data_IF_995599109255
#
_entry.id   IF_995599109255
#
_cell.length_a   1.000
_cell.length_b   1.000
_cell.length_c   1.000
_cell.angle_alpha   90.00
_cell.angle_beta   90.00
_cell.angle_gamma   90.00
#
_symmetry.space_group_name_H-M   'P 1'
#
loop_
_entity.id
_entity.type
_entity.pdbx_description
1 polymer ?
#
# COMPACT_ATOMS: atom_id res chain seq x y z
N UNK A 1 -16.60 -1.65 -13.09
CA UNK A 1 -17.58 -1.91 -14.62
C UNK A 1 -19.06 -2.09 -13.94
N UNK A 2 -19.40 -3.14 -12.81
CA UNK A 2 -20.34 -3.15 -12.23
C UNK A 2 -21.12 -2.45 -11.83
N UNK A 3 -20.57 -1.90 -11.19
CA UNK A 3 -21.10 -0.27 -10.66
C UNK A 3 -21.38 0.91 -11.60
N UNK A 4 -21.44 0.57 -13.00
CA UNK A 4 -21.53 1.48 -13.96
C UNK A 4 -20.17 2.14 -14.17
N UNK A 5 -19.25 2.56 -13.25
CA UNK A 5 -17.95 3.50 -13.57
C UNK A 5 -17.25 2.75 -15.00
N UNK A 6 -16.63 3.93 -15.71
CA UNK A 6 -15.65 3.31 -16.38
C UNK A 6 -14.58 3.14 -15.96
N UNK A 7 -13.68 2.08 -15.53
CA UNK A 7 -12.49 1.80 -15.20
C UNK A 7 -11.62 1.96 -16.25
N UNK A 8 -10.38 1.91 -16.07
CA UNK A 8 -9.27 1.97 -17.27
C UNK A 8 -8.25 1.34 -15.92
N UNK A 9 -7.80 0.25 -16.88
CA UNK A 9 -6.64 -0.87 -16.29
C UNK A 9 -5.60 -0.09 -17.45
N UNK A 10 -4.24 0.51 -16.12
CA UNK A 10 -3.20 1.00 -17.03
C UNK A 10 -1.92 0.03 -16.91
N UNK A 11 -1.87 -0.74 -18.48
CA UNK A 11 -0.85 -2.49 -18.55
C UNK A 11 -0.62 -2.86 -17.30
N UNK A 12 -1.62 -3.25 -16.22
CA UNK A 12 -2.12 -3.99 -15.32
C UNK A 12 -0.59 -3.51 -13.93
N UNK A 13 -0.25 -2.28 -13.96
CA UNK A 13 0.47 -1.66 -12.79
C UNK A 13 -0.46 -0.92 -11.70
N UNK A 14 -1.54 -0.48 -12.39
CA UNK A 14 -2.59 0.15 -11.70
C UNK A 14 -3.90 0.82 -12.45
N UNK A 15 -5.27 0.80 -11.55
CA UNK A 15 -6.21 1.33 -12.12
C UNK A 15 -7.09 2.26 -11.82
N UNK A 16 -7.56 2.89 -12.15
CA UNK A 16 -8.64 3.96 -11.60
C UNK A 16 -9.97 3.98 -12.61
N UNK A 17 -10.83 4.81 -11.40
CA UNK A 17 -11.92 5.19 -12.29
C UNK A 17 -12.44 6.22 -11.72
N UNK A 18 -13.18 7.37 -12.67
CA UNK A 18 -13.39 8.60 -12.73
C UNK A 18 -14.81 9.05 -13.02
N UNK A 19 -14.97 10.53 -11.93
CA UNK A 19 -16.51 10.27 -11.97
C UNK A 19 -16.54 12.35 -12.50
N UNK A 20 -17.48 12.60 -13.19
CA UNK A 20 -17.55 13.84 -13.57
C UNK A 20 -16.40 14.11 -14.64
N UNK A 21 -16.24 15.51 -15.05
CA UNK A 21 -15.91 15.87 -16.40
C UNK A 21 -14.75 17.01 -16.25
N UNK A 22 -13.97 17.27 -16.91
CA UNK A 22 -13.25 18.83 -16.07
C UNK A 22 -12.06 18.31 -16.77
N UNK A 23 -11.24 19.20 -17.08
CA UNK A 23 -9.73 19.33 -17.43
C UNK A 23 -8.85 19.37 -16.13
N UNK A 24 -9.23 19.63 -14.56
CA UNK A 24 -8.97 19.65 -13.27
C UNK A 24 -9.19 18.54 -12.52
N UNK A 25 -8.09 17.61 -12.31
CA UNK A 25 -9.07 16.32 -11.55
C UNK A 25 -8.35 16.53 -10.04
N UNK A 26 -9.22 16.19 -9.58
CA UNK A 26 -9.16 15.60 -7.96
C UNK A 26 -8.49 14.80 -7.75
N UNK A 27 -7.35 13.57 -7.61
CA UNK A 27 -6.72 12.21 -6.73
C UNK A 27 -7.04 11.98 -5.60
N UNK A 28 -7.84 10.95 -5.72
CA UNK A 28 -7.59 9.93 -4.47
C UNK A 28 -7.02 8.76 -4.93
N UNK A 29 -5.64 8.53 -3.78
CA UNK A 29 -4.82 7.81 -4.35
C UNK A 29 -5.15 6.77 -3.19
N UNK A 30 -5.10 5.44 -3.48
CA UNK A 30 -4.37 4.28 -2.67
C UNK A 30 -4.28 2.86 -3.11
N UNK A 31 -3.88 2.26 -2.21
CA UNK A 31 -3.31 0.93 -2.49
C UNK A 31 -3.57 -0.66 -2.26
N UNK A 32 -3.53 -1.49 -3.15
CA UNK A 32 -4.38 -2.99 -2.60
C UNK A 32 -3.12 -3.92 -2.56
N UNK A 33 -1.86 -3.92 -2.78
CA UNK A 33 -0.91 -4.41 -2.18
C UNK A 33 -0.74 -4.52 -0.20
N UNK A 34 -0.37 -5.41 0.05
CA UNK A 34 0.39 -5.52 1.25
C UNK A 34 1.31 -6.65 1.62
N UNK A 35 2.08 -5.85 2.91
CA UNK A 35 3.51 -6.73 3.09
C UNK A 35 2.86 -8.12 4.08
N UNK A 36 3.68 -8.75 3.74
CA UNK A 36 3.30 -10.13 4.09
C UNK A 36 3.52 -10.24 5.76
N UNK A 37 2.71 -10.86 6.75
CA UNK A 37 2.81 -11.35 7.89
C UNK A 37 3.21 -12.56 7.83
N UNK A 38 3.63 -12.81 9.61
CA UNK A 38 4.11 -13.79 9.97
C UNK A 38 2.69 -14.06 10.48
N UNK A 39 2.16 -15.33 9.89
CA UNK A 39 0.55 -15.65 10.12
C UNK A 39 0.70 -16.41 11.57
N UNK A 40 1.82 -16.91 12.35
CA UNK A 40 1.73 -17.03 13.96
C UNK A 40 1.31 -16.71 14.87
N UNK A 41 1.16 -14.58 14.43
CA UNK A 41 1.39 -13.75 15.37
C UNK A 41 -0.73 -13.58 15.28
N UNK A 42 -1.20 -14.13 14.42
CA UNK A 42 -2.44 -13.87 14.64
C UNK A 42 -4.01 -14.60 14.74
N UNK A 43 -4.73 -14.16 15.20
CA UNK A 43 -5.59 -14.89 15.96
C UNK A 43 -7.01 -15.48 14.85
N UNK A 44 -6.71 -14.99 13.64
CA UNK A 44 -7.44 -14.84 12.40
C UNK A 44 -6.92 -15.30 11.59
N UNK A 45 -7.71 -16.26 10.32
CA UNK A 45 -6.45 -15.89 8.95
C UNK A 45 -6.58 -15.24 8.49
N UNK A 46 -4.94 -14.32 8.32
CA UNK A 46 -4.60 -12.52 7.67
C UNK A 46 -5.25 -12.61 6.68
N UNK A 47 -5.01 -13.55 5.72
CA UNK A 47 -5.57 -12.84 4.22
C UNK A 47 -7.08 -13.03 3.83
N UNK A 48 -7.60 -13.89 4.82
CA UNK A 48 -9.05 -13.45 4.85
C UNK A 48 -9.76 -12.46 6.08
N UNK A 49 -10.83 -11.70 5.00
CA UNK A 49 -11.24 -10.86 6.10
C UNK A 49 -12.60 -11.86 6.57
N UNK A 50 -12.34 -11.29 8.19
CA UNK A 50 -12.70 -12.01 8.93
C UNK A 50 -13.79 -11.12 9.96
N UNK A 51 -14.84 -10.53 10.13
CA UNK A 51 -15.75 -9.78 10.69
C UNK A 51 -16.11 -10.33 12.35
N UNK A 52 -15.87 -9.89 13.10
CA UNK A 52 -15.47 -10.65 14.51
C UNK A 52 -16.11 -9.28 15.42
N UNK A 53 -17.05 -9.65 16.36
CA UNK A 53 -17.76 -8.32 17.39
C UNK A 53 -17.60 -6.71 16.73
N UNK A 54 -18.24 -7.01 15.06
CA UNK A 54 -18.44 -5.51 14.59
C UNK A 54 -17.21 -5.08 14.36
N UNK A 55 -15.61 -5.78 14.34
CA UNK A 55 -14.98 -5.55 13.58
C UNK A 55 -14.78 -6.37 12.60
N UNK A 56 -13.77 -5.64 11.08
CA UNK A 56 -13.33 -6.58 10.14
C UNK A 56 -11.55 -6.80 10.87
N UNK A 57 -11.16 -8.09 10.96
CA UNK A 57 -9.56 -8.51 10.92
C UNK A 57 -8.94 -8.89 9.57
N UNK A 58 -7.82 -7.94 9.12
CA UNK A 58 -7.47 -8.73 7.99
C UNK A 58 -5.82 -8.12 7.79
N UNK A 59 -5.11 -8.73 7.12
CA UNK A 59 -4.16 -8.15 6.29
C UNK A 59 -4.24 -7.11 5.29
N UNK A 60 -4.37 -5.77 5.88
CA UNK A 60 -5.08 -4.64 4.59
C UNK A 60 -5.61 -4.06 4.60
N UNK A 61 -6.32 -4.39 5.71
CA UNK A 61 -8.23 -4.01 6.21
C UNK A 61 -7.76 -2.50 6.71
N UNK A 62 -6.58 -2.16 7.31
CA UNK A 62 -6.43 -0.91 8.00
C UNK A 62 -5.42 -0.32 6.37
N UNK A 63 -4.46 -0.53 6.40
CA UNK A 63 -3.61 -0.09 4.97
C UNK A 63 -3.27 -1.33 3.77
N UNK A 64 -4.43 -0.72 3.08
CA UNK A 64 -5.02 0.75 2.51
C UNK A 64 -6.25 0.57 2.17
N UNK A 65 -7.27 -1.15 2.02
CA UNK A 65 -8.18 -1.30 1.10
C UNK A 65 -9.21 -0.99 1.90
N UNK A 66 -9.55 -0.89 3.54
CA UNK A 66 -10.50 -0.02 4.08
C UNK A 66 -10.54 0.69 3.49
N UNK A 67 -9.85 2.12 3.87
CA UNK A 67 -9.93 3.49 3.59
C UNK A 67 -10.26 3.39 1.87
N UNK A 68 -9.27 2.96 1.13
CA UNK A 68 -9.85 2.97 -0.35
C UNK A 68 -11.23 2.51 -0.58
N UNK A 69 -11.46 1.41 -0.07
CA UNK A 69 -13.07 1.01 -0.05
C UNK A 69 -14.28 2.29 0.42
N UNK A 70 -13.23 2.75 1.30
CA UNK A 70 -14.34 3.96 1.67
C UNK A 70 -14.66 5.26 0.83
N UNK A 71 -13.43 5.28 -0.01
CA UNK A 71 -13.47 6.34 -1.02
C UNK A 71 -14.17 5.97 -2.03
N UNK A 72 -13.80 4.58 -2.50
CA UNK A 72 -14.75 3.99 -3.65
C UNK A 72 -16.32 4.21 -3.66
N UNK A 73 -16.52 3.99 -2.08
CA UNK A 73 -18.28 4.40 -1.56
C UNK A 73 -18.58 5.25 -1.73
N UNK A 74 -17.56 6.41 -1.39
CA UNK A 74 -18.14 7.54 -1.50
C UNK A 74 -18.25 8.20 -2.69
N UNK A 75 -17.67 7.78 -3.46
CA UNK A 75 -17.37 7.95 -5.27
C UNK A 75 -18.35 7.46 -6.00
N UNK A 76 -18.61 6.22 -5.54
CA UNK A 76 -20.20 5.68 -5.98
C UNK A 76 -21.84 6.42 -5.56
N UNK A 77 -21.22 6.46 -4.26
CA UNK A 77 -23.02 7.58 -3.67
C UNK A 77 -22.48 8.70 -4.67
N UNK A 78 -21.84 9.47 -4.91
CA UNK A 78 -21.92 10.80 -5.59
C UNK A 78 -22.42 10.44 -7.00
N UNK A 79 -21.79 9.23 -7.63
CA UNK A 79 -21.67 8.29 -9.15
C UNK A 79 -23.77 8.33 -9.24
N UNK A 80 -24.08 7.55 -8.28
CA UNK A 80 -25.53 6.80 -8.05
C UNK A 80 -26.45 8.17 -7.92
N UNK A 81 -26.18 8.70 -7.30
CA UNK A 81 -27.38 10.01 -7.00
C UNK A 81 -27.45 11.51 -7.81
N UNK A 82 -26.14 11.02 -8.73
CA UNK A 82 -25.93 12.32 -10.19
C UNK A 82 -25.88 13.69 -9.45
N UNK A 83 -24.71 13.77 -7.92
CA UNK A 83 -24.08 14.66 -7.48
C UNK A 83 -23.42 15.54 -8.36
N UNK A 84 -23.51 16.41 -8.16
CA UNK A 84 -22.86 17.41 -8.91
C UNK A 84 -21.39 17.70 -8.17
N UNK A 85 -20.51 17.49 -9.50
CA UNK A 85 -18.49 17.50 -9.12
C UNK A 85 -17.93 19.34 -9.35
N UNK A 86 -16.95 19.49 -8.59
CA UNK A 86 -16.40 20.97 -9.45
C UNK A 86 -15.28 20.43 -10.40
N UNK A 87 -14.64 19.23 -10.03
CA UNK A 87 -13.72 19.11 -10.80
C UNK A 87 -13.53 17.26 -11.12
N UNK A 88 -13.44 16.77 -12.00
CA UNK A 88 -13.40 15.39 -12.59
C UNK A 88 -12.65 14.89 -10.75
N UNK A 89 -13.13 13.87 -10.20
CA UNK A 89 -12.55 13.16 -9.00
C UNK A 89 -11.95 11.68 -9.44
N UNK A 90 -11.00 11.61 -9.64
CA UNK A 90 -10.55 10.06 -9.82
C UNK A 90 -9.92 9.01 -8.63
N UNK A 91 -10.51 8.39 -8.82
CA UNK A 91 -10.39 7.16 -7.62
C UNK A 91 -8.88 6.11 -8.20
N UNK A 92 -7.94 6.11 -7.57
CA UNK A 92 -6.40 5.66 -8.06
C UNK A 92 -6.02 4.37 -7.71
N UNK A 93 -5.89 2.69 -7.67
CA UNK A 93 -5.87 1.89 -7.29
C UNK A 93 -4.96 1.36 -7.40
N UNK A 94 -3.27 1.72 -6.58
CA UNK A 94 -2.01 1.31 -6.86
C UNK A 94 -1.92 -0.38 -6.18
N UNK A 95 -0.89 -0.94 -6.88
CA UNK A 95 -0.86 -2.09 -6.76
C UNK A 95 0.85 -2.66 -6.27
N UNK A 96 1.65 -1.72 -5.60
CA UNK A 96 3.17 -1.52 -5.75
C UNK A 96 3.55 -0.53 -4.45
N UNK A 97 2.94 -0.14 -3.75
CA UNK A 97 3.18 1.12 -2.78
C UNK A 97 3.94 0.39 -1.60
N UNK A 98 3.49 -0.38 -0.90
CA UNK A 98 4.65 -1.29 -0.07
C UNK A 98 5.60 -1.52 -0.27
N UNK A 99 6.14 -1.61 -1.40
CA UNK A 99 7.80 -1.98 -2.60
C UNK A 99 8.28 -0.64 -3.04
N UNK A 100 8.04 0.71 -2.71
CA UNK A 100 8.34 1.55 -3.42
C UNK A 100 7.74 2.00 -4.68
N UNK A 101 6.22 2.12 -4.80
CA UNK A 101 5.31 2.90 -5.48
C UNK A 101 5.41 2.47 -7.02
N UNK A 102 6.54 1.51 -7.68
CA UNK A 102 6.57 1.75 -8.80
C UNK A 102 5.49 1.41 -9.98
N UNK A 103 4.30 1.06 -9.83
CA UNK A 103 2.97 1.16 -10.37
C UNK A 103 2.53 2.48 -10.33
N UNK A 104 3.05 2.98 -9.47
CA UNK A 104 2.60 5.07 -9.50
C UNK A 104 3.99 5.67 -10.31
N UNK A 105 5.01 5.42 -10.71
CA UNK A 105 5.78 5.78 -11.04
C UNK A 105 5.60 5.23 -12.70
N UNK A 106 5.47 4.44 -12.68
CA UNK A 106 4.67 3.76 -14.51
C UNK A 106 3.35 4.55 -14.65
N UNK A 107 2.17 4.35 -13.79
CA UNK A 107 1.37 5.27 -13.83
C UNK A 107 1.23 6.82 -14.25
N UNK A 108 2.50 7.15 -13.82
CA UNK A 108 2.11 8.80 -14.51
C UNK A 108 2.93 9.20 -15.65
N UNK A 109 3.60 8.15 -16.22
CA UNK A 109 3.84 8.19 -17.27
C UNK A 109 2.62 8.13 -18.37
N UNK A 110 1.89 7.56 -18.43
CA UNK A 110 0.82 7.40 -19.07
C UNK A 110 -0.33 8.25 -18.48
N UNK A 111 -0.62 8.69 -17.62
CA UNK A 111 -1.45 9.82 -17.20
C UNK A 111 -0.94 10.99 -16.01
N UNK A 112 -1.66 12.01 -16.99
CA UNK A 112 -1.33 12.72 -15.66
C UNK A 112 -1.62 12.91 -14.58
N UNK A 113 -0.84 13.71 -13.57
CA UNK A 113 -0.91 13.75 -12.16
C UNK A 113 -2.50 14.40 -11.90
N UNK A 114 -2.82 14.67 -11.13
CA UNK A 114 -4.60 14.97 -10.34
C UNK A 114 -3.64 16.08 -10.20
N UNK A 115 -4.66 17.62 -10.46
CA UNK A 115 -4.64 19.05 -9.80
C UNK A 115 -4.00 19.21 -8.61
N UNK A 116 -4.92 18.26 -7.82
CA UNK A 116 -4.52 17.92 -6.41
C UNK A 116 -5.72 17.01 -5.94
N UNK A 117 -5.31 16.25 -4.48
CA UNK A 117 -5.45 15.45 -3.81
C UNK A 117 -5.20 15.11 -2.61
N UNK A 118 -5.64 13.65 -2.03
CA UNK A 118 -4.76 13.10 -0.70
C UNK A 118 -5.04 11.61 -1.23
N UNK A 119 -4.05 10.92 -0.22
CA UNK A 119 -4.33 9.51 0.41
C UNK A 119 -4.86 9.10 1.26
N UNK A 120 -5.84 8.22 1.55
CA UNK A 120 -6.86 8.01 2.53
C UNK A 120 -5.73 6.67 3.51
N UNK A 121 -4.44 6.76 3.06
CA UNK A 121 -3.47 6.05 3.67
C UNK A 121 -2.92 6.46 4.90
N UNK A 122 -3.51 7.45 5.80
CA UNK A 122 -2.77 8.06 6.98
C UNK A 122 -3.71 8.05 7.96
N UNK A 123 -3.02 8.93 9.33
CA UNK A 123 -3.77 8.90 10.36
C UNK A 123 -4.38 10.41 10.08
N UNK A 124 -5.95 10.34 10.67
CA UNK A 124 -6.43 12.08 11.27
C UNK A 124 -6.05 12.81 11.98
N UNK A 125 -5.44 14.10 12.81
CA UNK A 125 -6.46 14.97 11.28
C UNK A 125 -6.10 15.16 9.68
N UNK A 126 -4.73 15.54 9.40
CA UNK A 126 -3.98 15.46 7.79
C UNK A 126 -2.55 15.35 8.30
N UNK A 127 -1.89 14.61 7.65
CA UNK A 127 -0.51 14.51 7.60
C UNK A 127 -0.19 15.45 6.49
N UNK A 128 0.51 16.29 6.45
CA UNK A 128 0.62 17.51 4.83
C UNK A 128 2.09 17.48 4.88
N UNK A 129 2.93 16.97 5.34
CA UNK A 129 4.17 16.51 5.71
C UNK A 129 5.13 15.66 6.03
N UNK A 130 6.06 14.87 5.55
CA UNK A 130 6.55 13.62 5.55
C UNK A 130 8.37 13.77 5.61
N UNK A 131 8.69 13.35 6.76
CA UNK A 131 10.30 13.17 6.43
C UNK A 131 11.03 12.22 5.30
N UNK A 132 11.52 12.60 4.55
CA UNK A 132 12.62 11.54 3.92
C UNK A 132 13.19 10.49 4.62
N UNK A 133 12.81 8.97 3.82
CA UNK A 133 13.32 8.27 3.88
C UNK A 133 14.47 7.58 3.34
N UNK A 134 15.75 7.46 3.82
CA UNK A 134 16.94 6.83 2.58
C UNK A 134 16.79 5.25 2.99
N UNK A 135 16.99 4.59 2.55
CA UNK A 135 17.64 3.12 2.81
C UNK A 135 18.75 3.30 1.87
N UNK A 136 20.14 2.94 2.70
CA UNK A 136 21.46 2.51 2.45
C UNK A 136 21.86 0.94 2.51
N UNK A 137 22.98 0.69 2.26
CA UNK A 137 23.50 -0.70 2.21
C UNK A 137 25.06 0.01 2.97
N UNK A 138 25.05 -1.07 3.45
CA UNK A 138 27.12 -1.00 4.73
C UNK A 138 27.39 -2.54 4.10
N UNK A 139 28.44 -2.16 3.43
CA UNK A 139 28.95 -3.84 3.35
C UNK A 139 30.52 -3.82 3.69
N UNK A 140 30.74 -4.94 4.66
CA UNK A 140 31.98 -4.78 5.02
C UNK A 140 32.35 -6.23 4.76
N UNK A 141 34.39 -6.38 4.87
CA UNK A 141 34.34 -7.91 5.42
C UNK A 141 34.45 -8.00 7.03
N UNK A 142 34.10 -9.23 7.64
CA UNK A 142 34.06 -9.53 8.94
C UNK A 142 35.07 -10.83 9.03
N UNK A 143 36.67 -10.39 9.22
CA UNK A 143 37.45 -11.58 9.37
C UNK A 143 36.85 -12.37 11.10
N UNK A 144 36.77 -13.94 10.69
CA UNK A 144 35.90 -14.45 12.05
C UNK A 144 36.45 -15.80 11.69
N UNK A 145 37.14 -16.25 12.10
CA UNK A 145 37.23 -17.72 11.38
C UNK A 145 36.62 -18.54 12.01
N UNK A 146 35.31 -18.30 13.53
CA UNK A 146 33.94 -19.47 13.56
C UNK A 146 32.71 -18.81 12.85
N UNK A 147 32.88 -17.85 12.33
CA UNK A 147 31.28 -17.30 12.08
C UNK A 147 31.26 -17.76 10.44
N UNK A 148 30.17 -18.75 9.71
CA UNK A 148 30.08 -18.90 8.97
C UNK A 148 29.06 -18.28 8.21
N UNK A 149 28.26 -17.41 8.31
CA UNK A 149 27.07 -16.64 8.46
C UNK A 149 25.94 -16.33 9.34
N UNK A 150 26.06 -15.09 9.12
CA UNK A 150 24.98 -13.98 9.71
C UNK A 150 23.37 -13.81 9.38
N UNK A 151 22.28 -14.10 9.38
CA UNK A 151 21.20 -13.64 8.65
C UNK A 151 19.77 -13.71 9.87
N UNK A 152 19.84 -12.00 8.50
CA UNK A 152 18.44 -11.42 10.25
C UNK A 152 17.87 -10.65 8.86
N UNK A 153 16.19 -10.67 9.24
CA UNK A 153 15.52 -9.59 8.50
C UNK A 153 15.58 -10.12 7.33
N UNK A 154 14.36 -9.57 6.74
CA UNK A 154 14.38 -9.50 4.68
C UNK A 154 14.08 -8.10 4.18
N UNK A 155 13.47 -7.35 4.76
CA UNK A 155 12.86 -6.00 4.22
C UNK A 155 13.61 -4.81 5.45
N UNK A 156 13.68 -3.64 4.48
CA UNK A 156 15.12 -2.79 4.91
C UNK A 156 14.36 -1.69 6.23
N UNK A 157 12.67 -2.30 6.36
CA UNK A 157 11.58 -0.83 6.68
C UNK A 157 10.99 -2.01 8.00
N UNK A 158 11.82 -3.10 8.09
CA UNK A 158 11.11 -4.07 9.03
C UNK A 158 12.75 -4.40 10.12
N UNK A 159 12.51 -4.15 11.61
CA UNK A 159 12.97 -4.18 12.47
C UNK A 159 12.64 -6.40 12.68
N UNK A 160 13.86 -6.89 12.44
CA UNK A 160 13.80 -8.11 12.17
C UNK A 160 13.89 -9.12 13.82
N UNK A 161 12.73 -9.72 14.48
CA UNK A 161 12.47 -10.20 15.71
C UNK A 161 13.44 -11.66 15.81
N UNK A 162 14.39 -12.19 14.94
CA UNK A 162 14.65 -12.95 14.70
C UNK A 162 16.13 -12.60 14.13
N UNK A 163 17.38 -13.25 15.08
CA UNK A 163 18.87 -13.26 14.12
C UNK A 163 19.47 -14.91 13.74
N UNK A 164 19.40 -15.57 13.24
CA UNK A 164 20.23 -16.89 12.91
C UNK A 164 21.94 -16.90 12.51
N UNK A 165 22.64 -17.53 13.27
CA UNK A 165 23.99 -17.34 13.00
C UNK A 165 24.18 -18.80 13.00
N UNK A 166 25.30 -19.24 11.58
CA UNK A 166 25.76 -20.00 11.69
C UNK A 166 27.31 -20.30 11.93
N UNK A 167 27.83 -20.99 12.77
CA UNK A 167 29.38 -21.25 13.42
C UNK A 167 30.02 -22.72 12.99
N UNK A 168 31.26 -22.25 13.10
CA UNK A 168 32.22 -23.89 12.93
C UNK A 168 32.22 -24.06 14.22
N UNK A 169 31.94 -25.57 14.47
CA UNK A 169 32.56 -26.31 15.57
C UNK A 169 31.14 -26.81 16.34
N UNK A 170 31.59 -27.87 17.55
CA UNK A 170 30.70 -28.31 18.05
C UNK A 170 30.26 -27.65 19.27
N UNK A 171 29.12 -26.97 19.94
CA UNK A 171 28.94 -26.67 20.96
C UNK A 171 29.11 -27.80 22.49
N UNK A 172 29.78 -27.35 22.94
CA UNK A 172 29.46 -28.04 24.54
C UNK A 172 28.99 -27.91 25.73
#
# INVERSE_FOLDING_TARGET
ERDGFVCENVDGYAGHIDIGEGEETFGILGHLDVVPCNESGWNSEPYAATLKNGKLYGRGVADDKGPLIAAYYAAKIIHELNLPVKMKTRVIFGCNEENGSKCMQYYFTKKPYPSMGFTPDAEFPVVYGEKAGVNFKIIGEIENDNLIGLYSGNRANIVPEVCEAYLTGSYK
#
